data_IF_337547322320
#
_entry.id   IF_337547322320
#
_cell.length_a   1.000
_cell.length_b   1.000
_cell.length_c   1.000
_cell.angle_alpha   90.00
_cell.angle_beta   90.00
_cell.angle_gamma   90.00
#
_symmetry.space_group_name_H-M   'P 1'
#
loop_
_entity.id
_entity.type
_entity.pdbx_description
1 polymer ?
#
# COMPACT_ATOMS: atom_id res chain seq x y z
N UNK A 1 -0.14 -28.50 -17.72
CA UNK A 1 -0.71 -27.92 -17.16
C UNK A 1 0.14 -26.28 -17.37
N UNK A 2 -0.68 -25.47 -18.03
CA UNK A 2 0.14 -23.81 -18.39
C UNK A 2 -0.04 -22.80 -17.07
N UNK A 3 1.22 -22.92 -16.42
CA UNK A 3 1.05 -21.71 -15.14
C UNK A 3 1.15 -20.37 -15.95
N UNK A 4 0.14 -19.50 -16.22
CA UNK A 4 0.12 -18.28 -17.11
C UNK A 4 0.82 -16.99 -16.01
N UNK A 5 1.65 -16.41 -16.59
CA UNK A 5 2.22 -15.91 -16.00
C UNK A 5 1.29 -14.02 -16.70
N UNK A 6 0.52 -13.40 -15.50
CA UNK A 6 0.25 -12.48 -15.84
C UNK A 6 0.92 -11.14 -15.50
N UNK A 7 1.00 -10.29 -16.32
CA UNK A 7 1.41 -9.07 -16.41
C UNK A 7 1.75 -8.34 -14.82
N UNK A 8 2.79 -7.54 -14.64
CA UNK A 8 3.18 -7.20 -13.35
C UNK A 8 2.71 -6.43 -12.80
N UNK A 9 1.12 -6.05 -12.68
CA UNK A 9 0.71 -5.04 -11.97
C UNK A 9 -0.54 -6.40 -11.14
N UNK A 10 -0.56 -6.30 -9.71
CA UNK A 10 -1.06 -7.53 -9.43
C UNK A 10 -2.10 -5.76 -8.32
N UNK A 11 -3.11 -5.03 -8.77
CA UNK A 11 -3.81 -4.21 -7.94
C UNK A 11 -5.36 -4.94 -8.01
N UNK A 12 -6.11 -4.88 -7.01
CA UNK A 12 -7.78 -5.12 -7.03
C UNK A 12 -8.47 -4.11 -6.48
N UNK A 13 -9.41 -3.71 -7.03
CA UNK A 13 -9.73 -2.55 -6.10
C UNK A 13 -11.44 -3.24 -5.81
N UNK A 14 -11.19 -3.89 -5.56
CA UNK A 14 -12.22 -4.96 -4.64
C UNK A 14 -11.29 -5.02 -3.84
N UNK A 15 -10.28 -5.68 -3.71
CA UNK A 15 -9.15 -5.82 -2.17
C UNK A 15 -9.34 -4.37 -1.45
N UNK A 16 -8.81 -3.44 -2.20
CA UNK A 16 -8.52 -2.51 -2.02
C UNK A 16 -10.23 -1.66 -1.00
N UNK A 17 -10.80 -2.18 -1.99
CA UNK A 17 -12.73 -1.46 -1.28
C UNK A 17 -12.67 -2.42 0.11
N UNK A 18 -12.29 -3.69 0.18
CA UNK A 18 -12.82 -4.33 1.50
C UNK A 18 -11.67 -3.96 2.53
N UNK A 19 -10.07 -3.91 2.04
CA UNK A 19 -9.03 -3.37 2.97
C UNK A 19 -9.99 -1.88 3.54
N UNK A 20 -10.29 -1.50 3.10
CA UNK A 20 -10.78 0.35 3.44
C UNK A 20 -12.20 -0.57 4.79
N UNK A 21 -13.18 -1.07 4.37
CA UNK A 21 -14.59 -1.35 4.76
C UNK A 21 -14.40 -2.33 6.31
N UNK A 22 -13.61 -2.86 6.08
CA UNK A 22 -13.14 -3.89 6.98
C UNK A 22 -12.64 -3.29 8.36
N UNK A 23 -12.45 -2.36 7.71
CA UNK A 23 -11.15 -1.18 8.80
C UNK A 23 -11.94 -0.12 9.28
N UNK A 24 -13.37 -0.18 9.18
CA UNK A 24 -14.26 0.79 9.87
C UNK A 24 -14.22 2.52 8.63
N UNK A 25 -13.56 2.04 7.09
CA UNK A 25 -13.77 3.06 6.90
C UNK A 25 -15.07 2.93 5.67
N UNK A 26 -15.81 4.17 5.25
CA UNK A 26 -16.65 3.98 4.07
C UNK A 26 -16.01 4.49 2.71
N UNK A 27 -15.81 3.53 2.00
CA UNK A 27 -15.63 3.97 0.19
C UNK A 27 -16.59 4.62 -0.19
N UNK A 28 -16.09 6.13 -0.66
CA UNK A 28 -17.20 7.44 -1.24
C UNK A 28 -17.08 6.50 -2.87
N UNK A 29 -15.66 6.52 -3.12
CA UNK A 29 -15.30 6.67 -4.91
C UNK A 29 -13.92 6.37 -4.50
N UNK A 30 -13.47 5.70 -6.09
CA UNK A 30 -11.91 5.35 -6.20
C UNK A 30 -12.27 6.32 -7.93
N UNK A 31 -10.35 6.93 -7.47
CA UNK A 31 -10.13 7.12 -9.05
C UNK A 31 -8.97 6.57 -9.77
N UNK A 32 -8.76 6.32 -10.87
CA UNK A 32 -7.21 5.15 -11.46
C UNK A 32 -6.65 6.35 -12.04
N UNK A 33 -5.64 6.71 -11.84
CA UNK A 33 -4.41 7.49 -12.80
C UNK A 33 -3.28 6.91 -12.84
N UNK A 34 -2.13 7.95 -13.86
CA UNK A 34 -1.36 7.53 -14.02
C UNK A 34 -0.91 6.00 -14.24
N UNK A 35 -1.16 5.55 -14.97
CA UNK A 35 -1.04 4.19 -15.27
C UNK A 35 0.25 3.87 -16.10
N UNK A 36 0.86 3.37 -15.71
CA UNK A 36 2.28 3.00 -16.91
C UNK A 36 2.50 1.29 -16.53
N UNK A 37 3.26 0.95 -17.67
CA UNK A 37 3.94 -0.64 -17.43
C UNK A 37 3.67 -1.18 -16.31
N UNK A 38 4.70 -0.55 -15.23
CA UNK A 38 4.74 -1.01 -13.89
C UNK A 38 3.99 -0.33 -12.46
N UNK A 39 3.41 0.76 -12.76
CA UNK A 39 2.67 1.00 -11.56
C UNK A 39 1.24 1.80 -11.97
N UNK A 40 0.34 1.73 -11.04
CA UNK A 40 -1.45 2.65 -11.13
C UNK A 40 -1.41 3.35 -10.13
N UNK A 41 -2.16 4.64 -10.27
CA UNK A 41 -2.12 5.48 -9.36
C UNK A 41 -3.54 5.23 -8.53
N UNK A 42 -3.96 4.95 -7.61
CA UNK A 42 -5.22 4.74 -6.63
C UNK A 42 -6.10 5.84 -5.72
N UNK A 43 -6.43 6.66 -6.36
CA UNK A 43 -6.98 7.75 -5.32
C UNK A 43 -8.36 7.31 -4.72
N UNK A 44 -8.34 7.05 -3.10
CA UNK A 44 -9.44 6.97 -2.21
C UNK A 44 -10.14 8.00 -2.04
N UNK A 45 -11.73 8.42 -1.82
CA UNK A 45 -12.25 8.98 -1.28
C UNK A 45 -13.04 8.44 -0.52
N UNK A 46 -12.41 7.99 0.67
CA UNK A 46 -13.41 7.84 1.67
C UNK A 46 -13.89 8.46 3.28
N UNK A 47 -14.77 8.02 3.86
CA UNK A 47 -15.19 8.43 5.25
C UNK A 47 -14.51 7.67 6.07
N UNK A 48 -14.11 8.49 7.32
CA UNK A 48 -13.72 7.25 8.27
C UNK A 48 -12.68 7.88 9.63
N UNK A 49 -12.72 7.82 10.70
CA UNK A 49 -12.50 8.33 12.24
C UNK A 49 -11.10 7.30 12.25
N UNK A 50 -10.90 5.99 11.62
CA UNK A 50 -9.49 4.82 11.42
C UNK A 50 -8.84 5.32 10.51
N UNK A 51 -8.66 6.49 9.79
CA UNK A 51 -7.38 6.35 8.93
C UNK A 51 -5.75 5.82 8.97
N UNK A 52 -5.38 6.14 10.20
CA UNK A 52 -4.36 5.64 10.63
C UNK A 52 -4.14 4.17 10.40
N UNK A 53 -5.09 3.14 10.79
CA UNK A 53 -5.78 2.20 10.76
C UNK A 53 -5.53 1.60 9.39
N UNK A 54 -6.50 1.99 8.30
CA UNK A 54 -6.75 1.62 6.85
C UNK A 54 -5.40 1.81 6.41
N UNK A 55 -4.68 2.81 6.48
CA UNK A 55 -3.23 2.85 6.16
C UNK A 55 -2.29 1.75 6.07
N UNK A 56 -2.56 1.56 7.60
CA UNK A 56 -1.51 0.44 8.04
C UNK A 56 -1.55 -1.05 7.05
N UNK A 57 -2.82 -1.45 7.23
CA UNK A 57 -3.53 -2.17 6.66
C UNK A 57 -3.39 -2.30 4.66
N UNK A 58 -3.24 -1.42 4.20
CA UNK A 58 -2.94 -1.02 2.69
C UNK A 58 -1.61 -1.20 2.77
N UNK A 59 -0.51 -0.83 3.68
CA UNK A 59 1.09 -1.27 4.00
C UNK A 59 1.18 -2.42 3.92
N UNK A 60 0.78 -3.04 4.77
CA UNK A 60 0.44 -4.91 5.11
C UNK A 60 0.29 -5.87 3.70
N UNK A 61 -0.75 -4.87 2.87
CA UNK A 61 -0.69 -5.52 1.60
C UNK A 61 0.07 -5.15 0.48
N UNK A 62 0.78 -4.59 0.93
CA UNK A 62 1.94 -3.88 -0.26
C UNK A 62 1.85 -2.64 -1.09
N UNK A 63 0.31 -1.82 -0.68
CA UNK A 63 0.43 -1.15 -1.79
C UNK A 63 1.55 0.60 -0.68
N UNK A 64 1.93 1.02 -2.03
CA UNK A 64 2.62 2.27 -1.53
C UNK A 64 1.92 3.38 -1.27
N UNK A 65 2.08 4.26 -0.34
CA UNK A 65 1.03 5.33 0.23
C UNK A 65 1.63 6.73 -0.14
N UNK A 66 0.48 7.74 -0.59
CA UNK A 66 1.33 8.74 -1.40
C UNK A 66 0.35 9.59 -0.77
N UNK A 67 0.76 10.38 0.41
CA UNK A 67 -0.35 11.76 0.59
C UNK A 67 0.68 13.06 0.84
N UNK A 68 -0.41 14.08 0.39
CA UNK A 68 0.10 15.39 0.48
C UNK A 68 0.62 15.86 1.63
N UNK A 69 -0.01 15.09 2.40
CA UNK A 69 0.41 15.49 4.23
C UNK A 69 1.15 14.70 4.35
N UNK A 70 2.80 15.16 4.30
CA UNK A 70 3.88 14.00 4.96
C UNK A 70 3.26 14.01 6.45
N UNK A 71 2.54 12.79 7.05
CA UNK A 71 2.76 12.48 8.08
C UNK A 71 4.42 12.02 8.51
N UNK A 72 5.13 12.97 9.51
CA UNK A 72 5.96 12.17 9.64
C UNK A 72 6.37 10.74 10.29
N UNK A 73 5.44 10.18 10.40
CA UNK A 73 5.12 9.10 11.23
C UNK A 73 5.33 8.67 10.00
N UNK A 74 4.99 8.09 8.59
CA UNK A 74 5.16 7.22 7.88
C UNK A 74 6.57 6.85 7.03
N UNK A 75 7.20 8.64 6.97
CA UNK A 75 8.50 8.51 6.68
C UNK A 75 9.49 8.17 7.36
N UNK A 76 9.17 8.01 8.85
CA UNK A 76 9.98 7.11 9.87
C UNK A 76 9.42 5.46 10.12
N UNK A 77 8.36 5.02 9.66
CA UNK A 77 8.23 3.66 10.00
C UNK A 77 8.61 3.07 7.98
N UNK A 78 8.71 3.68 6.78
CA UNK A 78 9.81 3.56 5.93
C UNK A 78 11.13 3.74 6.03
N UNK A 79 11.90 4.32 6.67
CA UNK A 79 13.06 4.30 7.21
C UNK A 79 12.98 3.01 8.23
N UNK A 80 12.61 2.98 9.19
CA UNK A 80 12.52 1.53 9.94
C UNK A 80 12.66 0.25 9.50
N UNK A 81 11.78 0.04 8.28
CA UNK A 81 11.68 -0.64 7.29
C UNK A 81 12.99 -0.85 7.08
N UNK A 82 13.92 0.21 5.89
CA UNK A 82 14.64 -0.12 5.48
C UNK A 82 15.71 -0.25 6.31
N UNK A 83 15.82 0.76 7.43
CA UNK A 83 17.26 -0.21 8.66
C UNK A 83 16.98 -1.49 9.22
N UNK A 84 16.05 -2.17 9.13
CA UNK A 84 15.26 -3.53 9.23
C UNK A 84 16.22 -4.53 8.24
N UNK A 85 15.75 -3.91 6.92
CA UNK A 85 15.90 -4.85 6.06
C UNK A 85 18.09 -4.75 5.90
N UNK A 86 18.40 -4.20 5.73
CA UNK A 86 19.76 -3.79 6.19
C UNK A 86 20.83 -4.59 7.15
N UNK A 87 19.90 -4.33 7.93
CA UNK A 87 20.14 -4.99 9.44
C UNK A 87 20.24 -6.62 8.74
N UNK A 88 19.60 -7.10 7.82
CA UNK A 88 19.24 -8.92 7.75
C UNK A 88 20.00 -9.09 6.49
N UNK A 89 20.37 -8.24 5.83
CA UNK A 89 21.89 -8.66 4.85
C UNK A 89 22.85 -8.53 5.51
N UNK A 90 23.35 -7.35 6.11
CA UNK A 90 24.65 -7.43 6.99
C UNK A 90 24.86 -9.01 7.80
N UNK A 91 23.49 -9.10 8.45
CA UNK A 91 23.86 -10.58 9.32
C UNK A 91 24.37 -11.73 8.31
N UNK A 92 23.77 -11.90 6.96
CA UNK A 92 24.26 -12.78 5.95
C UNK A 92 25.49 -12.94 5.35
N UNK A 93 26.27 -11.98 6.14
CA UNK A 93 27.81 -11.95 5.40
C UNK A 93 28.86 -12.05 6.04
N UNK A 94 28.66 -12.78 7.30
CA UNK A 94 29.83 -13.23 8.39
C UNK A 94 30.05 -14.96 7.69
#
# INVERSE_FOLDING_TARGET
MPIRYTDTLNYSLAEVSSIVEENGGKLLGLYLSNRTENNVLITLKITTNRLSEILQHLRRYGYGILTEKEDDHYRKELKDIADYFEKYLDLGNR
#
